data_IF_107764263532
#
_entry.id   IF_107764263532
#
_cell.length_a   1.000
_cell.length_b   1.000
_cell.length_c   1.000
_cell.angle_alpha   90.00
_cell.angle_beta   90.00
_cell.angle_gamma   90.00
#
_symmetry.space_group_name_H-M   'P 1'
#
loop_
_entity.id
_entity.type
_entity.pdbx_description
1 polymer ?
#
# COMPACT_ATOMS: atom_id res chain seq x y z
N UNK A 1 -44.54 17.60 -30.64
CA UNK A 1 -44.56 16.45 -30.39
C UNK A 1 -43.71 15.73 -29.68
N UNK A 2 -43.85 15.70 -28.61
CA UNK A 2 -42.27 15.91 -27.21
C UNK A 2 -42.23 14.35 -26.99
N UNK A 3 -41.08 14.11 -27.17
CA UNK A 3 -40.54 12.54 -26.37
C UNK A 3 -39.08 13.17 -25.53
N UNK A 4 -38.93 13.48 -24.77
CA UNK A 4 -38.93 12.50 -23.18
C UNK A 4 -37.78 11.55 -23.30
N UNK A 5 -36.80 12.25 -22.35
CA UNK A 5 -35.79 11.02 -21.61
C UNK A 5 -35.27 9.63 -22.03
N UNK A 6 -33.69 9.69 -21.66
CA UNK A 6 -32.98 8.64 -21.29
C UNK A 6 -32.00 9.53 -20.34
N UNK A 7 -32.29 9.31 -18.82
CA UNK A 7 -31.76 9.89 -17.45
C UNK A 7 -30.48 8.57 -17.64
N UNK A 8 -29.50 9.10 -17.70
CA UNK A 8 -28.79 8.32 -17.33
C UNK A 8 -28.34 8.67 -15.84
N UNK A 9 -28.36 7.45 -14.82
CA UNK A 9 -28.30 7.68 -13.33
C UNK A 9 -27.09 8.11 -12.70
N UNK A 10 -26.77 9.18 -12.06
CA UNK A 10 -26.10 9.88 -11.45
C UNK A 10 -25.80 8.79 -10.25
N UNK A 11 -25.17 7.73 -9.98
CA UNK A 11 -24.66 6.80 -9.11
C UNK A 11 -23.59 7.49 -8.53
N UNK A 12 -24.70 8.11 -6.36
CA UNK A 12 -24.11 8.79 -5.51
C UNK A 12 -22.71 8.53 -5.12
N UNK A 13 -21.96 9.16 -4.94
CA UNK A 13 -20.55 8.79 -4.03
C UNK A 13 -21.01 7.55 -2.61
N UNK A 14 -22.39 8.00 -2.42
CA UNK A 14 -22.57 7.27 -0.87
C UNK A 14 -22.71 5.24 -2.01
N UNK A 15 -23.19 5.69 -2.61
CA UNK A 15 -23.34 4.24 -3.51
C UNK A 15 -21.99 3.89 -4.06
N UNK A 16 -20.95 4.83 -4.13
CA UNK A 16 -19.82 3.85 -4.25
C UNK A 16 -19.29 3.40 -3.24
N UNK A 17 -18.95 4.25 -2.24
CA UNK A 17 -18.37 3.71 -0.90
C UNK A 17 -19.27 2.74 0.15
N UNK A 18 -20.42 2.89 -0.76
CA UNK A 18 -21.51 1.66 0.72
C UNK A 18 -22.33 1.19 -0.13
N UNK A 19 -22.07 1.05 -2.00
CA UNK A 19 -22.53 -0.59 -2.27
C UNK A 19 -21.54 -1.40 -2.31
N UNK A 20 -21.31 -2.32 -1.08
CA UNK A 20 -21.15 -3.43 -0.96
C UNK A 20 -21.17 -4.14 0.16
N UNK A 21 -22.21 -4.72 0.50
CA UNK A 21 -21.62 -5.86 1.73
C UNK A 21 -20.98 -7.42 1.09
N UNK A 22 -19.95 -7.11 0.20
CA UNK A 22 -18.91 -7.84 -0.41
C UNK A 22 -17.64 -7.25 -0.78
N UNK A 23 -16.59 -7.72 0.13
CA UNK A 23 -15.08 -8.01 -0.13
C UNK A 23 -14.76 -7.51 -1.45
N UNK A 24 -14.71 -6.34 -2.63
CA UNK A 24 -14.91 -6.26 -3.61
C UNK A 24 -13.74 -5.31 -3.46
N UNK A 25 -12.42 -5.08 -4.37
CA UNK A 25 -11.51 -4.24 -4.63
C UNK A 25 -11.83 -3.55 -5.58
N UNK A 26 -11.82 -2.36 -5.92
CA UNK A 26 -11.58 -1.24 -6.86
C UNK A 26 -10.88 -1.18 -8.11
N UNK A 27 -10.65 -0.64 -8.64
CA UNK A 27 -9.70 -0.67 -9.94
C UNK A 27 -9.55 0.70 -9.77
N UNK A 28 -7.70 1.63 -10.18
CA UNK A 28 -7.87 2.83 -10.12
C UNK A 28 -8.54 3.83 -10.82
N UNK A 29 -9.27 3.77 -11.77
CA UNK A 29 -10.19 4.37 -12.66
C UNK A 29 -11.31 4.98 -11.75
N UNK A 30 -11.79 3.35 -10.67
CA UNK A 30 -13.08 3.40 -10.24
C UNK A 30 -12.76 4.26 -8.60
N UNK A 31 -11.58 4.34 -8.27
CA UNK A 31 -10.92 4.99 -7.06
C UNK A 31 -10.73 6.60 -7.58
N UNK A 32 -10.07 6.88 -8.70
CA UNK A 32 -10.11 8.04 -9.16
C UNK A 32 -11.45 8.47 -9.32
N UNK A 33 -13.07 7.87 -9.91
CA UNK A 33 -14.18 8.30 -9.41
C UNK A 33 -14.42 8.69 -8.66
N UNK A 34 -13.99 7.71 -7.73
CA UNK A 34 -14.75 8.02 -5.97
C UNK A 34 -14.10 9.40 -5.45
N UNK A 35 -12.52 9.93 -5.72
CA UNK A 35 -12.10 10.97 -5.46
C UNK A 35 -12.99 11.97 -5.83
N UNK A 36 -13.40 12.26 -7.13
CA UNK A 36 -14.47 13.02 -8.07
C UNK A 36 -15.67 13.36 -6.88
N UNK A 37 -16.35 12.51 -6.74
CA UNK A 37 -17.58 12.52 -6.28
C UNK A 37 -17.22 12.47 -5.03
N UNK A 38 -16.26 12.25 -3.89
CA UNK A 38 -16.30 12.79 -2.40
C UNK A 38 -15.70 13.92 -2.63
N UNK A 39 -14.85 14.41 -3.53
CA UNK A 39 -14.77 15.84 -3.58
C UNK A 39 -16.16 17.00 -3.77
N UNK A 40 -17.10 16.07 -4.20
CA UNK A 40 -18.28 16.99 -4.38
C UNK A 40 -19.17 16.84 -3.20
N UNK A 41 -18.72 16.02 -2.19
CA UNK A 41 -19.47 16.34 -0.65
C UNK A 41 -19.07 17.41 0.05
N UNK A 42 -19.98 17.63 1.22
CA UNK A 42 -19.65 18.35 2.34
C UNK A 42 -18.27 18.25 2.92
N UNK A 43 -17.81 19.28 3.03
CA UNK A 43 -16.20 19.17 3.99
C UNK A 43 -16.33 18.41 4.78
N UNK A 44 -16.98 18.10 5.68
CA UNK A 44 -17.04 17.56 6.72
C UNK A 44 -17.87 15.97 6.85
N UNK A 45 -17.60 15.30 5.70
CA UNK A 45 -17.80 13.86 5.14
C UNK A 45 -17.14 13.62 4.67
N UNK A 46 -15.97 14.35 3.58
CA UNK A 46 -14.84 13.74 2.67
C UNK A 46 -13.79 13.21 3.60
N UNK A 47 -13.72 13.25 4.47
CA UNK A 47 -12.79 12.67 5.15
C UNK A 47 -12.59 11.03 5.57
N UNK A 48 -14.22 10.85 6.46
CA UNK A 48 -14.33 9.40 6.64
C UNK A 48 -14.46 8.58 4.92
N UNK A 49 -14.79 9.53 4.47
CA UNK A 49 -15.12 8.60 3.06
C UNK A 49 -13.79 8.21 2.30
N UNK A 50 -12.81 9.34 2.35
CA UNK A 50 -11.44 8.87 1.73
C UNK A 50 -10.63 7.98 2.73
N UNK A 51 -10.70 8.19 3.94
CA UNK A 51 -10.33 6.64 4.64
C UNK A 51 -10.97 5.13 4.44
N UNK A 52 -12.32 5.79 4.07
CA UNK A 52 -13.12 3.87 3.62
C UNK A 52 -12.48 3.41 2.34
N UNK A 53 -12.34 4.73 1.65
CA UNK A 53 -11.45 4.12 -0.24
C UNK A 53 -10.15 3.36 0.27
N UNK A 54 -9.57 3.82 0.91
CA UNK A 54 -7.86 3.09 1.45
C UNK A 54 -8.21 1.95 1.36
N UNK A 55 -9.88 1.23 1.98
CA UNK A 55 -9.80 -0.38 2.08
C UNK A 55 -10.60 -0.98 0.96
N UNK A 56 -10.50 0.17 -0.57
CA UNK A 56 -10.91 -0.67 -1.34
C UNK A 56 -9.83 -0.41 -2.42
N UNK A 57 -8.43 -0.73 -2.04
CA UNK A 57 -7.35 -0.61 -3.31
C UNK A 57 -7.34 -2.27 -3.26
N UNK A 58 -6.63 -2.55 -4.65
CA UNK A 58 -6.26 -4.38 -4.73
C UNK A 58 -5.41 -4.38 -3.93
N UNK A 59 -4.87 -5.60 -3.50
CA UNK A 59 -3.92 -6.37 -2.21
C UNK A 59 -3.41 -6.76 -3.38
N UNK A 60 -1.57 -6.15 -3.39
CA UNK A 60 -0.44 -6.73 -4.37
C UNK A 60 0.32 -7.65 -3.28
N UNK A 61 0.60 -8.77 -3.73
CA UNK A 61 1.71 -9.28 -3.32
C UNK A 61 3.19 -9.44 -4.11
N UNK A 62 3.96 -9.64 -3.41
CA UNK A 62 5.35 -9.46 -4.13
C UNK A 62 5.82 -10.80 -4.52
N UNK A 63 5.34 -11.78 -4.47
CA UNK A 63 5.77 -13.03 -4.83
C UNK A 63 4.52 -13.03 -5.91
N UNK A 64 3.34 -12.47 -6.28
CA UNK A 64 2.94 -12.73 -7.63
C UNK A 64 3.52 -11.83 -9.24
N UNK A 65 4.46 -10.55 -8.77
CA UNK A 65 5.30 -10.64 -9.68
C UNK A 65 6.35 -11.52 -10.51
N UNK A 66 5.97 -11.21 -11.55
CA UNK A 66 6.19 -12.27 -12.92
C UNK A 66 7.71 -11.88 -13.16
N UNK A 67 8.51 -10.32 -13.19
CA UNK A 67 9.92 -10.16 -13.16
C UNK A 67 10.74 -10.67 -12.42
N UNK A 68 11.60 -11.27 -12.92
CA UNK A 68 12.20 -12.84 -11.91
C UNK A 68 13.49 -11.70 -11.06
N UNK A 69 13.03 -10.55 -10.05
CA UNK A 69 13.59 -9.74 -9.52
C UNK A 69 13.05 -10.44 -7.53
N UNK A 70 12.18 -10.89 -7.67
CA UNK A 70 12.07 -11.82 -6.36
C UNK A 70 12.94 -13.09 -6.09
N UNK A 71 13.54 -12.90 -4.99
CA UNK A 71 14.62 -13.63 -4.42
C UNK A 71 13.77 -14.31 -3.08
N UNK A 72 14.16 -15.55 -2.87
CA UNK A 72 13.97 -16.12 -1.98
C UNK A 72 14.25 -14.64 -0.10
N UNK A 73 14.63 -13.81 -0.62
CA UNK A 73 14.85 -12.95 0.77
C UNK A 73 13.78 -11.76 0.50
N UNK A 74 13.13 -11.76 -0.54
CA UNK A 74 12.89 -10.59 -1.16
C UNK A 74 13.21 -10.31 -2.86
N UNK A 75 12.59 -8.84 -2.66
CA UNK A 75 13.19 -8.28 -4.52
C UNK A 75 11.87 -7.08 -4.68
N UNK A 76 10.90 -7.24 -4.45
CA UNK A 76 9.55 -6.27 -5.13
C UNK A 76 8.90 -5.60 -3.87
N UNK A 77 9.14 -5.83 -2.49
CA UNK A 77 8.14 -5.32 -1.78
C UNK A 77 8.37 -3.61 -2.03
N UNK A 78 9.18 -3.04 -2.23
CA UNK A 78 8.83 -1.36 -2.63
C UNK A 78 8.01 -0.63 -4.00
N UNK A 79 7.96 -1.49 -4.75
CA UNK A 79 7.03 -1.15 -6.42
C UNK A 79 5.80 -2.07 -6.16
N UNK A 80 5.58 -3.19 -5.00
CA UNK A 80 4.25 -3.57 -4.92
C UNK A 80 3.64 -2.76 -4.04
N UNK A 81 4.06 -2.06 -2.85
CA UNK A 81 4.19 -0.77 -2.03
C UNK A 81 3.53 0.23 -2.66
N UNK A 82 4.28 0.48 -3.16
CA UNK A 82 4.54 2.04 -3.96
C UNK A 82 3.37 1.53 -4.97
N UNK A 83 2.91 0.42 -5.69
CA UNK A 83 2.07 0.28 -6.67
C UNK A 83 0.62 0.53 -6.14
N UNK A 84 0.65 -0.24 -5.06
CA UNK A 84 -1.19 -0.04 -4.19
C UNK A 84 -0.99 1.37 -3.40
N UNK A 85 -0.21 2.18 -2.77
CA UNK A 85 0.03 3.16 -2.67
C UNK A 85 -0.98 4.37 -3.91
N UNK A 86 0.05 4.19 -5.06
CA UNK A 86 -0.64 4.78 -6.44
C UNK A 86 -2.41 4.28 -6.86
N UNK A 87 -2.52 2.58 -7.03
CA UNK A 87 -4.12 2.83 -6.74
C UNK A 87 -5.01 3.46 -5.74
N UNK A 88 -4.49 3.46 -3.92
CA UNK A 88 -4.91 4.07 -3.20
C UNK A 88 -5.40 5.95 -3.75
N UNK A 89 -3.99 6.39 -4.17
CA UNK A 89 -4.42 7.79 -4.86
C UNK A 89 -4.93 7.95 -6.19
N UNK A 90 -5.70 6.52 -6.91
CA UNK A 90 -6.42 6.81 -7.80
C UNK A 90 -5.60 6.80 -9.12
N UNK A 91 -4.45 6.49 -8.94
CA UNK A 91 -3.75 6.69 -10.42
C UNK A 91 -3.97 5.39 -11.07
N UNK A 92 -3.76 5.99 -12.36
CA UNK A 92 -4.06 4.97 -12.95
C UNK A 92 -2.86 4.44 -14.05
N UNK A 93 -2.19 3.21 -13.94
CA UNK A 93 -1.00 3.06 -15.05
C UNK A 93 -1.47 2.52 -16.54
N UNK A 94 -1.00 3.29 -17.76
CA UNK A 94 -1.19 3.30 -18.90
C UNK A 94 -0.84 1.84 -19.14
N UNK A 95 -1.44 1.00 -20.16
CA UNK A 95 -1.23 -0.36 -20.93
C UNK A 95 -0.40 -0.02 -22.40
N UNK A 96 -0.19 1.54 -22.69
CA UNK A 96 1.19 1.73 -23.42
C UNK A 96 1.83 3.14 -22.71
N UNK A 97 2.83 2.83 -22.91
CA UNK A 97 3.41 4.06 -22.65
C UNK A 97 5.26 4.34 -23.67
N UNK A 98 4.95 5.31 -24.07
CA UNK A 98 6.10 5.76 -25.26
C UNK A 98 6.03 5.17 -26.53
N UNK A 99 5.12 4.44 -26.76
CA UNK A 99 4.51 3.47 -27.75
C UNK A 99 5.26 2.24 -27.68
N UNK A 100 5.31 1.69 -26.54
CA UNK A 100 6.11 0.21 -25.84
C UNK A 100 4.26 -0.46 -24.94
N UNK A 101 4.26 -1.25 -25.61
CA UNK A 101 2.87 -1.89 -24.90
C UNK A 101 3.28 -2.80 -24.03
N UNK A 102 2.35 -2.51 -22.99
CA UNK A 102 2.93 -3.10 -21.25
C UNK A 102 1.19 -3.46 -20.28
N UNK A 103 0.18 -3.85 -21.74
CA UNK A 103 -1.25 -4.15 -21.04
C UNK A 103 -1.01 -5.65 -20.76
N UNK A 104 0.02 -7.00 -21.09
CA UNK A 104 -0.19 -8.09 -20.47
C UNK A 104 0.74 -7.54 -19.18
N UNK A 105 1.28 -6.85 -18.46
CA UNK A 105 1.91 -7.27 -17.37
C UNK A 105 0.83 -6.63 -16.05
N UNK A 106 1.04 -7.38 -15.31
CA UNK A 106 0.48 -6.67 -13.82
C UNK A 106 0.85 -5.10 -13.50
N UNK A 107 0.37 -4.87 -12.46
CA UNK A 107 0.20 -2.82 -12.42
C UNK A 107 1.39 -2.38 -11.81
N UNK A 108 2.07 -3.53 -11.10
CA UNK A 108 3.32 -3.11 -10.41
C UNK A 108 4.46 -3.26 -11.36
N UNK A 109 4.26 -4.25 -12.36
CA UNK A 109 5.15 -4.69 -13.62
C UNK A 109 5.13 -3.57 -14.51
N UNK A 110 4.25 -2.71 -14.83
CA UNK A 110 3.93 -1.57 -15.60
C UNK A 110 4.57 -0.72 -14.72
N UNK A 111 4.36 0.11 -13.83
CA UNK A 111 4.93 0.96 -12.67
C UNK A 111 6.46 0.70 -13.04
N UNK A 112 7.53 -0.55 -12.85
CA UNK A 112 8.42 -0.95 -12.52
C UNK A 112 9.27 -0.81 -14.22
N UNK A 113 8.52 -1.03 -15.21
CA UNK A 113 8.64 -1.14 -16.89
C UNK A 113 8.70 0.46 -17.19
N UNK A 114 7.69 1.33 -16.63
CA UNK A 114 8.33 2.98 -17.04
C UNK A 114 9.48 3.20 -16.60
N UNK A 115 9.69 3.05 -14.68
CA UNK A 115 10.80 2.98 -14.45
C UNK A 115 12.52 3.14 -15.44
N UNK A 116 11.86 1.98 -15.84
CA UNK A 116 12.89 1.26 -16.71
C UNK A 116 13.08 1.86 -18.18
N UNK A 117 11.79 2.12 -18.72
CA UNK A 117 11.34 2.66 -20.24
C UNK A 117 12.36 4.49 -20.22
N UNK A 118 12.06 5.17 -18.59
CA UNK A 118 12.35 6.21 -18.34
C UNK A 118 13.78 6.78 -17.51
N UNK A 119 14.23 5.19 -17.86
CA UNK A 119 15.82 5.36 -17.03
C UNK A 119 16.06 5.84 -15.37
N UNK A 120 14.64 5.58 -14.67
CA UNK A 120 14.86 6.29 -13.44
C UNK A 120 14.97 5.64 -11.91
N UNK A 121 16.64 5.74 -12.28
CA UNK A 121 17.06 5.90 -10.85
C UNK A 121 16.91 3.88 -11.00
N UNK A 122 17.56 3.33 -9.27
CA UNK A 122 17.03 2.10 -8.79
C UNK A 122 15.83 1.86 -7.79
N UNK A 123 14.90 0.80 -8.12
CA UNK A 123 14.15 0.26 -7.87
C UNK A 123 14.28 0.77 -5.95
N UNK A 124 15.32 0.76 -5.61
CA UNK A 124 15.35 0.59 -4.02
C UNK A 124 15.45 1.68 -4.00
N UNK A 125 15.55 2.68 -4.52
CA UNK A 125 15.46 4.02 -4.10
C UNK A 125 14.03 3.97 -3.60
N UNK A 126 13.43 4.95 -2.57
CA UNK A 126 12.37 5.73 -2.20
C UNK A 126 12.18 6.65 -3.83
N UNK A 127 12.92 7.27 -4.04
CA UNK A 127 12.99 8.74 -4.69
C UNK A 127 12.21 8.00 -6.17
N UNK A 128 13.23 7.19 -6.62
CA UNK A 128 12.62 6.38 -8.05
C UNK A 128 11.43 6.45 -8.00
N UNK A 129 10.08 5.77 -7.13
CA UNK A 129 8.55 5.82 -7.44
C UNK A 129 8.53 7.20 -7.16
N UNK A 130 8.98 8.35 -7.01
CA UNK A 130 8.35 9.83 -6.80
C UNK A 130 8.75 10.27 -8.38
N UNK A 131 9.38 10.01 -8.90
CA UNK A 131 9.67 10.44 -10.17
C UNK A 131 9.09 9.34 -11.13
N UNK A 132 8.65 8.51 -10.92
CA UNK A 132 8.04 7.23 -11.86
C UNK A 132 6.30 7.91 -11.45
N UNK A 133 6.22 8.41 -10.77
CA UNK A 133 4.93 8.93 -10.65
C UNK A 133 4.92 10.42 -11.07
N UNK A 134 6.15 11.28 -11.15
CA UNK A 134 5.92 12.71 -11.78
C UNK A 134 5.81 12.20 -13.40
N UNK A 135 6.61 11.11 -13.78
CA UNK A 135 6.62 10.81 -15.26
C UNK A 135 5.25 10.05 -16.04
N UNK A 136 4.41 10.05 -14.73
CA UNK A 136 2.65 9.21 -14.87
C UNK A 136 2.14 11.14 -14.58
N UNK A 137 2.50 12.19 -14.60
CA UNK A 137 1.64 13.54 -14.48
C UNK A 137 1.25 14.05 -12.99
N UNK A 138 1.44 12.89 -12.28
CA UNK A 138 0.63 13.09 -10.94
C UNK A 138 1.88 13.34 -9.68
N UNK A 139 1.64 13.77 -8.62
CA UNK A 139 2.65 14.08 -7.98
C UNK A 139 3.09 13.03 -6.11
N UNK A 140 4.29 12.96 -5.94
CA UNK A 140 4.39 12.46 -4.96
C UNK A 140 5.72 12.75 -4.13
N UNK A 141 5.80 13.07 -3.11
CA UNK A 141 6.65 13.67 -2.13
C UNK A 141 6.69 13.11 -0.74
N UNK A 142 8.31 12.70 -0.15
CA UNK A 142 8.71 12.47 1.11
C UNK A 142 7.96 13.42 2.47
N UNK A 143 7.59 12.56 3.21
CA UNK A 143 6.18 13.19 4.64
C UNK A 143 7.53 13.47 5.46
N UNK A 144 8.13 12.35 5.61
CA UNK A 144 9.64 12.55 6.33
C UNK A 144 10.74 12.49 6.08
N UNK A 145 11.68 13.67 5.62
CA UNK A 145 13.44 13.41 5.41
C UNK A 145 14.02 12.55 5.88
N UNK A 146 13.77 11.95 7.21
CA UNK A 146 14.70 11.70 8.17
C UNK A 146 14.13 10.41 8.81
N UNK A 147 15.15 9.43 9.00
CA UNK A 147 14.64 8.17 9.40
C UNK A 147 14.53 8.07 10.65
N UNK A 148 13.48 7.34 11.49
CA UNK A 148 13.50 7.17 13.22
C UNK A 148 12.29 6.83 13.33
N UNK A 149 12.36 6.61 14.72
CA UNK A 149 11.01 6.21 15.18
C UNK A 149 9.94 7.30 15.20
N UNK A 150 8.62 7.24 15.07
CA UNK A 150 7.56 8.63 14.72
C UNK A 150 6.89 7.84 16.15
N UNK A 151 6.05 8.92 16.69
CA UNK A 151 5.15 8.80 17.85
C UNK A 151 3.67 9.20 17.49
N UNK A 152 3.26 8.69 18.35
CA UNK A 152 1.38 8.64 17.61
C UNK A 152 1.24 9.94 16.98
N UNK A 153 1.64 11.43 17.01
CA UNK A 153 1.32 12.68 16.63
C UNK A 153 1.46 12.95 15.22
N UNK A 154 2.92 12.37 14.98
CA UNK A 154 3.19 12.46 13.69
C UNK A 154 1.85 11.15 12.76
N UNK A 155 1.53 9.94 13.61
CA UNK A 155 1.20 9.39 12.66
C UNK A 155 -0.44 9.87 12.49
N UNK A 156 -0.84 10.71 13.50
CA UNK A 156 -2.39 11.21 13.44
C UNK A 156 -1.84 12.63 12.32
N UNK A 157 -0.76 12.76 12.15
CA UNK A 157 -0.73 14.00 11.12
C UNK A 157 -0.82 13.32 9.78
N UNK A 158 -0.23 12.19 9.61
CA UNK A 158 0.02 11.36 8.19
C UNK A 158 -1.49 11.37 8.19
N UNK A 159 -2.11 10.72 8.41
CA UNK A 159 -3.62 10.03 8.63
C UNK A 159 -4.52 11.63 8.43
N UNK A 160 -4.04 12.65 8.47
CA UNK A 160 -5.06 14.02 8.64
C UNK A 160 -5.02 14.74 7.62
N UNK A 161 -3.44 14.71 7.58
CA UNK A 161 -3.00 15.23 6.15
C UNK A 161 -2.93 14.75 4.84
N UNK A 162 -3.04 13.04 4.98
CA UNK A 162 -2.65 12.55 3.73
C UNK A 162 -3.59 12.04 3.49
N UNK A 163 -3.97 10.21 4.40
CA UNK A 163 -5.09 9.73 4.33
C UNK A 163 -6.38 10.27 4.54
N UNK A 164 -6.56 11.14 5.00
CA UNK A 164 -8.00 11.66 5.00
C UNK A 164 -8.22 12.63 3.34
N UNK A 165 -7.23 12.92 2.72
CA UNK A 165 -7.21 13.84 1.36
C UNK A 165 -7.22 12.77 0.83
N UNK A 166 -7.49 11.68 0.45
CA UNK A 166 -7.23 10.48 -0.64
C UNK A 166 -5.89 10.14 -1.02
N UNK A 167 -4.65 10.76 -0.27
CA UNK A 167 -3.55 10.38 -0.88
C UNK A 167 -3.25 8.89 -0.22
N UNK A 168 -2.25 8.17 -1.55
CA UNK A 168 -1.77 6.98 -0.93
C UNK A 168 -0.69 6.91 -0.12
N UNK A 169 -0.33 6.38 0.83
CA UNK A 169 0.81 6.53 1.60
C UNK A 169 1.76 5.36 1.41
N UNK A 170 2.59 5.45 1.16
CA UNK A 170 4.10 3.76 1.54
C UNK A 170 5.26 4.41 2.35
N UNK A 171 5.50 3.52 3.31
CA UNK A 171 6.56 3.76 3.93
C UNK A 171 7.36 2.25 4.45
N UNK A 172 8.54 2.60 4.60
CA UNK A 172 9.90 1.88 5.34
C UNK A 172 9.74 1.27 6.66
N UNK A 173 9.49 0.16 7.23
CA UNK A 173 9.34 -0.49 8.68
C UNK A 173 10.66 -1.12 8.38
N UNK A 174 11.81 -1.38 9.48
CA UNK A 174 13.00 -2.03 9.44
C UNK A 174 13.51 -2.34 8.22
N UNK A 175 13.34 -1.75 7.15
CA UNK A 175 14.03 -2.00 5.75
C UNK A 175 13.02 -3.15 5.11
N UNK A 176 11.88 -3.02 5.40
CA UNK A 176 10.67 -3.20 4.51
C UNK A 176 10.04 -2.38 4.14
N UNK A 177 9.35 -2.02 2.90
CA UNK A 177 8.21 -1.23 2.40
C UNK A 177 6.67 -1.99 2.61
N UNK A 178 5.87 -0.88 3.12
CA UNK A 178 4.55 -1.45 3.16
C UNK A 178 3.24 -0.50 2.63
N UNK A 179 2.47 -0.34 2.15
CA UNK A 179 1.03 0.81 2.47
C UNK A 179 0.33 0.93 3.43
N UNK A 180 0.64 2.01 3.82
CA UNK A 180 -0.22 2.35 5.07
C UNK A 180 -1.51 2.59 4.77
N UNK A 181 -2.71 2.13 5.49
CA UNK A 181 -4.00 1.55 5.24
C UNK A 181 -4.69 3.00 6.21
N UNK A 182 -4.14 2.98 7.54
CA UNK A 182 -4.60 3.47 8.63
C UNK A 182 -4.29 3.90 9.79
N UNK A 183 -4.15 5.02 11.11
CA UNK A 183 -3.68 5.18 11.73
C UNK A 183 -4.94 5.45 12.71
N UNK A 184 -4.80 4.26 14.21
CA UNK A 184 -5.73 4.19 14.68
C UNK A 184 -4.58 4.89 16.08
N UNK A 185 -5.87 4.66 17.61
CA UNK A 185 -5.20 4.96 18.61
C UNK A 185 -4.35 3.86 19.35
N UNK A 186 -4.86 2.92 18.52
CA UNK A 186 -3.72 1.17 18.97
C UNK A 186 -2.65 1.09 17.87
N UNK A 187 -2.39 1.88 16.98
CA UNK A 187 -1.26 1.64 16.15
C UNK A 187 -2.16 1.94 14.75
N UNK A 188 -0.78 1.88 13.34
CA UNK A 188 -0.84 1.72 12.52
C UNK A 188 -1.49 0.34 12.18
N UNK A 189 -2.32 0.35 10.96
CA UNK A 189 -2.55 -0.73 9.75
C UNK A 189 -2.21 -0.28 8.70
N UNK A 190 -1.29 -1.05 7.77
CA UNK A 190 -0.89 -1.14 6.20
C UNK A 190 -0.93 -2.74 6.06
N UNK A 191 -0.85 -2.33 4.06
CA UNK A 191 -0.28 -3.93 3.80
C UNK A 191 0.82 -4.51 3.48
N UNK A 192 1.29 -5.48 3.76
CA UNK A 192 2.46 -5.72 3.87
C UNK A 192 2.17 -6.89 2.03
N UNK A 193 3.28 -6.68 1.68
CA UNK A 193 3.47 -6.92 0.18
C UNK A 193 3.91 -8.42 0.32
N UNK A 194 4.11 -9.12 1.25
CA UNK A 194 4.72 -10.53 1.53
C UNK A 194 3.26 -11.46 2.12
N UNK A 195 1.78 -10.99 1.85
CA UNK A 195 1.05 -11.69 2.39
C UNK A 195 1.14 -12.26 3.59
N UNK A 196 0.18 -12.88 3.76
CA UNK A 196 -0.25 -13.93 5.06
C UNK A 196 0.90 -14.65 5.60
N UNK A 197 2.18 -13.87 6.11
CA UNK A 197 3.42 -14.70 6.96
C UNK A 197 2.63 -14.86 8.00
N UNK A 198 2.93 -16.16 9.00
CA UNK A 198 3.22 -15.92 10.80
C UNK A 198 4.39 -15.42 10.20
N UNK A 199 4.73 -14.28 11.06
CA UNK A 199 5.67 -13.44 11.47
C UNK A 199 6.60 -14.43 12.60
N UNK A 200 7.03 -15.44 12.29
CA UNK A 200 7.76 -16.70 12.78
C UNK A 200 7.77 -16.86 13.99
N UNK A 201 7.02 -17.44 14.37
CA UNK A 201 6.58 -17.66 16.43
C UNK A 201 7.58 -17.55 17.03
N UNK A 202 7.74 -16.75 17.54
CA UNK A 202 9.04 -16.41 18.56
C UNK A 202 10.12 -17.42 19.14
N UNK A 203 10.26 -18.53 18.52
CA UNK A 203 11.56 -20.17 18.62
C UNK A 203 12.21 -19.06 18.10
N UNK A 204 12.53 -18.30 17.07
CA UNK A 204 14.00 -17.86 16.72
C UNK A 204 14.41 -16.24 16.94
N UNK A 205 13.43 -15.59 17.34
CA UNK A 205 13.67 -14.00 17.31
C UNK A 205 12.65 -13.66 18.59
N UNK A 206 13.19 -12.91 19.64
CA UNK A 206 12.09 -12.58 20.83
C UNK A 206 11.39 -11.32 20.66
N UNK A 207 11.81 -10.68 19.67
CA UNK A 207 11.50 -9.18 19.27
C UNK A 207 10.12 -8.56 18.35
N UNK A 208 8.97 -9.83 18.26
CA UNK A 208 7.87 -9.38 17.77
C UNK A 208 7.00 -9.35 18.69
N UNK A 209 6.75 -7.81 18.69
CA UNK A 209 5.97 -7.26 19.41
C UNK A 209 4.45 -7.23 18.45
N UNK A 210 3.39 -7.65 18.53
CA UNK A 210 2.33 -8.01 17.86
C UNK A 210 1.46 -6.68 17.49
N UNK A 211 1.89 -6.75 16.11
CA UNK A 211 1.03 -5.46 15.69
C UNK A 211 -0.17 -5.74 14.97
N UNK A 212 -1.38 -5.56 14.95
CA UNK A 212 -2.88 -6.25 14.37
C UNK A 212 -2.61 -6.46 13.10
N UNK A 213 -2.73 -7.17 12.83
CA UNK A 213 -2.84 -8.45 11.68
C UNK A 213 -4.17 -7.47 10.76
N UNK A 214 -3.06 -7.78 8.75
CA UNK A 214 -4.62 -7.42 8.15
C UNK A 214 -5.95 -8.18 7.83
N UNK A 215 -6.82 -7.40 7.88
CA UNK A 215 -8.28 -7.45 8.27
C UNK A 215 -8.69 -8.36 6.64
N UNK A 216 -8.36 -8.20 5.52
CA UNK A 216 -8.40 -8.64 4.67
C UNK A 216 -7.98 -10.04 4.03
N UNK A 217 -7.00 -10.81 4.86
CA UNK A 217 -6.04 -11.92 4.83
C UNK A 217 -7.12 -13.53 5.20
N UNK A 218 -8.30 -13.34 5.17
CA UNK A 218 -9.21 -14.81 5.30
C UNK A 218 -9.71 -15.17 4.01
N UNK A 219 -8.92 -15.08 2.73
CA UNK A 219 -9.01 -16.09 1.44
C UNK A 219 -8.40 -16.04 0.33
N UNK A 220 -7.63 -17.08 0.45
CA UNK A 220 -7.60 -18.00 -0.56
C UNK A 220 -5.94 -19.15 -0.57
N UNK A 221 -6.22 -20.14 0.56
CA UNK A 221 -4.87 -20.46 0.40
C UNK A 221 -5.11 -21.96 -0.40
N UNK A 222 -4.66 -21.79 -1.88
CA UNK A 222 -3.85 -23.09 -2.68
C UNK A 222 -2.36 -23.11 -2.29
N UNK A 223 -2.10 -24.11 -1.56
CA UNK A 223 -1.22 -24.28 -0.88
C UNK A 223 -0.68 -25.37 -1.35
N UNK A 224 0.84 -24.54 -1.81
CA UNK A 224 1.80 -25.25 -2.29
C UNK A 224 2.55 -26.05 -1.16
N UNK A 225 2.49 -26.29 -0.56
CA UNK A 225 3.51 -27.35 0.28
C UNK A 225 4.92 -28.40 -0.44
N UNK A 226 5.74 -27.24 0.35
CA UNK A 226 7.45 -28.31 -0.34
C UNK A 226 7.93 -28.18 1.14
N UNK A 227 8.30 -29.77 2.04
CA UNK A 227 8.80 -29.94 2.33
C UNK A 227 10.34 -29.63 1.87
N UNK A 228 11.16 -29.68 2.77
CA UNK A 228 12.74 -30.49 3.79
C UNK A 228 13.39 -29.21 3.49
N UNK A 229 13.81 -29.55 5.01
CA UNK A 229 14.72 -29.45 5.68
C UNK A 229 16.18 -28.01 5.20
N UNK A 230 16.10 -27.82 6.37
CA UNK A 230 18.03 -27.11 7.17
C UNK A 230 17.99 -27.00 8.53
N UNK A 231 19.23 -27.47 8.85
CA UNK A 231 19.69 -28.11 9.94
C UNK A 231 20.23 -26.39 11.22
N UNK A 232 19.99 -26.25 12.23
CA UNK A 232 20.62 -25.87 13.51
C UNK A 232 22.06 -25.57 13.38
N UNK A 233 22.61 -23.96 13.15
CA UNK A 233 23.35 -23.79 14.77
C UNK A 233 23.55 -22.56 15.36
N UNK A 234 23.11 -22.82 16.33
CA UNK A 234 23.06 -21.74 17.87
C UNK A 234 24.21 -21.08 17.61
N UNK A 235 24.52 -19.77 18.22
CA UNK A 235 25.66 -18.90 19.04
C UNK A 235 24.85 -18.10 19.44
N UNK A 236 24.59 -18.42 20.89
CA UNK A 236 23.63 -17.50 21.70
C UNK A 236 24.63 -16.01 22.33
N UNK A 237 24.39 -14.87 22.29
CA UNK A 237 24.43 -13.91 23.84
C UNK A 237 23.38 -13.50 23.72
N UNK A 238 22.70 -13.91 25.32
CA UNK A 238 21.55 -13.09 25.82
C UNK A 238 21.73 -11.52 26.64
N UNK A 239 21.29 -10.79 25.78
CA UNK A 239 20.51 -9.79 26.45
C UNK A 239 19.59 -9.34 27.16
N UNK A 240 19.19 -9.67 28.34
CA UNK A 240 17.66 -9.44 28.75
C UNK A 240 17.60 -8.20 28.63
N UNK A 241 16.36 -7.47 28.09
CA UNK A 241 15.56 -6.51 28.33
C UNK A 241 14.41 -6.21 29.15
N UNK A 242 13.55 -6.44 29.59
CA UNK A 242 12.85 -5.89 30.75
C UNK A 242 11.89 -4.58 29.98
N UNK A 243 11.09 -4.94 29.16
CA UNK A 243 9.97 -3.84 28.93
C UNK A 243 8.50 -4.33 29.51
N UNK A 244 7.81 -3.22 29.89
CA UNK A 244 6.81 -2.72 29.87
C UNK A 244 5.51 -2.98 28.52
N UNK A 245 4.56 -3.19 28.91
CA UNK A 245 3.16 -3.32 28.06
C UNK A 245 2.76 -1.68 27.59
N UNK A 246 3.30 -1.44 26.81
CA UNK A 246 3.21 0.54 26.21
C UNK A 246 3.58 0.41 24.53
N UNK A 247 2.60 0.23 23.69
CA UNK A 247 3.12 1.15 22.56
C UNK A 247 4.25 0.79 21.57
N UNK A 248 4.28 -0.35 20.22
CA UNK A 248 5.08 -0.72 19.74
C UNK A 248 6.45 0.42 18.77
N UNK A 249 7.57 0.87 19.66
CA UNK A 249 8.51 1.42 18.65
C UNK A 249 9.05 0.80 17.60
N UNK A 250 8.03 1.37 16.56
CA UNK A 250 8.90 0.63 15.28
C UNK A 250 9.60 1.87 14.64
N UNK A 251 11.15 1.71 14.29
CA UNK A 251 12.04 2.08 13.51
C UNK A 251 11.75 2.49 12.22
N UNK A 252 10.74 3.56 11.87
CA UNK A 252 10.50 3.76 10.20
C UNK A 252 11.74 4.73 9.90
N UNK A 253 11.82 4.26 8.45
CA UNK A 253 13.33 4.77 7.74
C UNK A 253 12.77 5.90 6.54
N UNK A 254 11.70 6.11 5.98
CA UNK A 254 11.02 6.56 5.06
C UNK A 254 9.60 6.77 5.30
N UNK A 255 9.00 8.02 4.72
CA UNK A 255 7.58 7.96 5.06
C UNK A 255 7.06 8.49 3.25
N UNK A 256 6.59 8.46 2.66
CA UNK A 256 5.89 8.61 1.32
C UNK A 256 4.40 9.18 1.20
N UNK A 257 4.19 9.85 0.09
CA UNK A 257 2.78 10.04 -0.36
C UNK A 257 2.31 10.30 -2.27
N UNK A 258 1.48 9.54 -2.69
CA UNK A 258 1.14 9.57 -3.87
C UNK A 258 -0.19 10.66 -3.85
N UNK A 259 -0.44 11.28 -4.68
CA UNK A 259 -1.93 12.28 -5.17
C UNK A 259 -2.14 12.43 -6.88
N UNK A 260 -3.23 12.01 -6.95
CA UNK A 260 -3.97 12.18 -8.94
C UNK A 260 -3.70 13.59 -8.86
#
# INVERSE_FOLDING_TARGET
MAQSHQSSSATSATEVATTTSSTTSLTPELIERAHELIEAKPEDKREDLYRQLQEKVSYGNQRDNLTNYETPYGGTCHVTSAGMAMQAAGISVPTTYKDIELGELQYEERVDAIRSIDSVGEGTNPDTWVSVIDSLGHSAAAISGTAGTHGVDFWTGVQDEHLSAGHGVWMSIRGHIVRLQECTADGIIYDDPYGERELLSTAANPDVGDSKRDRRSTGNNDDKTRDDEYSETQDGSDVANDYDSGVVDHVFSYVYYARN
#
